data_IF_430912132067
#
_entry.id   IF_430912132067
#
_cell.length_a   1.000
_cell.length_b   1.000
_cell.length_c   1.000
_cell.angle_alpha   90.00
_cell.angle_beta   90.00
_cell.angle_gamma   90.00
#
_symmetry.space_group_name_H-M   'P 1'
#
loop_
_entity.id
_entity.type
_entity.pdbx_description
1 polymer ?
#
# COMPACT_ATOMS: atom_id res chain seq x y z
N UNK A 1 -3.38 -3.67 -13.30
CA UNK A 1 -4.24 -2.98 -13.16
C UNK A 1 -5.67 -4.12 -12.30
N UNK A 2 -5.85 -5.42 -12.49
CA UNK A 2 -6.72 -6.27 -12.19
C UNK A 2 -6.66 -6.80 -11.04
N UNK A 3 -5.57 -6.78 -10.49
CA UNK A 3 -4.82 -6.91 -8.83
C UNK A 3 -5.37 -5.94 -8.15
N UNK A 4 -5.60 -4.55 -8.17
CA UNK A 4 -6.28 -3.79 -6.91
C UNK A 4 -7.40 -3.77 -7.20
N UNK A 5 -8.56 -3.94 -8.21
CA UNK A 5 -9.47 -3.51 -8.33
C UNK A 5 -10.47 -5.04 -7.77
N UNK A 6 -9.63 -5.80 -7.49
CA UNK A 6 -10.24 -7.16 -6.54
C UNK A 6 -9.65 -6.84 -4.80
N UNK A 7 -9.42 -6.10 -4.48
CA UNK A 7 -9.05 -5.83 -3.17
C UNK A 7 -8.09 -7.11 -2.77
N UNK A 8 -7.07 -7.11 -3.68
CA UNK A 8 -5.96 -8.27 -3.01
C UNK A 8 -4.72 -7.37 -2.67
N UNK A 9 -4.68 -6.24 -2.82
CA UNK A 9 -3.56 -5.34 -1.99
C UNK A 9 -4.35 -4.87 -1.35
N UNK A 10 -3.42 -4.78 0.22
CA UNK A 10 -3.47 -3.79 1.73
C UNK A 10 -2.39 -2.87 1.67
N UNK A 11 -2.40 -1.46 1.76
CA UNK A 11 -1.42 -0.16 2.23
C UNK A 11 -1.52 -0.17 3.83
N UNK A 12 -0.83 -0.51 4.53
CA UNK A 12 -0.94 0.08 5.93
C UNK A 12 -2.29 -1.07 6.54
N UNK A 13 -2.19 -1.78 6.09
CA UNK A 13 -3.62 -2.85 6.86
C UNK A 13 -4.86 -2.49 6.09
N UNK A 14 -5.20 -1.48 5.70
CA UNK A 14 -6.16 -0.93 4.66
C UNK A 14 -5.95 -1.48 3.68
N UNK A 15 -6.71 -2.06 3.19
CA UNK A 15 -7.87 -2.58 1.71
C UNK A 15 -7.47 -1.44 0.93
N UNK A 16 -6.77 -1.17 -0.43
CA UNK A 16 -6.90 -0.58 -1.52
C UNK A 16 -7.92 -1.02 -2.36
N UNK A 17 -9.57 0.14 -2.13
CA UNK A 17 -10.23 -0.29 -3.52
C UNK A 17 -10.34 0.43 -4.52
N UNK A 18 -9.70 1.17 -4.72
CA UNK A 18 -9.37 1.83 -5.85
C UNK A 18 -8.08 2.11 -6.50
N UNK A 19 -7.80 2.28 -7.78
CA UNK A 19 -6.57 2.11 -7.95
C UNK A 19 -5.89 3.47 -8.48
N UNK A 20 -6.54 4.00 -7.78
CA UNK A 20 -6.15 5.54 -8.10
C UNK A 20 -5.82 6.60 -6.73
N UNK A 21 -6.65 6.16 -5.49
CA UNK A 21 -5.78 6.14 -4.39
C UNK A 21 -4.35 7.02 -4.71
N UNK A 22 -4.09 8.27 -4.22
CA UNK A 22 -3.14 8.78 -3.74
C UNK A 22 -2.70 8.90 -2.46
N UNK A 23 -1.26 7.85 -2.32
CA UNK A 23 -0.59 8.03 -1.20
C UNK A 23 -0.32 9.30 -0.82
N UNK A 24 -0.54 9.63 0.45
CA UNK A 24 -0.22 10.95 1.24
C UNK A 24 0.78 10.72 2.20
N UNK A 25 2.01 11.94 2.63
CA UNK A 25 2.79 12.12 3.76
C UNK A 25 1.95 11.52 4.96
N UNK A 26 0.63 11.82 4.62
CA UNK A 26 0.00 11.02 6.47
C UNK A 26 0.12 9.68 5.82
N UNK A 27 0.24 8.79 5.03
CA UNK A 27 0.00 7.67 5.09
C UNK A 27 1.68 7.02 5.00
N UNK A 28 2.75 7.75 5.35
CA UNK A 28 3.89 7.07 5.53
C UNK A 28 3.99 6.90 7.01
N UNK A 29 4.56 5.83 7.27
CA UNK A 29 4.85 5.22 8.55
C UNK A 29 6.20 5.96 8.88
N UNK A 30 6.47 7.16 9.97
CA UNK A 30 7.60 7.90 10.28
C UNK A 30 7.87 8.29 8.94
N UNK A 31 7.13 8.98 8.16
CA UNK A 31 7.12 10.17 6.97
C UNK A 31 8.06 8.97 5.96
N UNK A 32 8.89 7.67 6.32
CA UNK A 32 9.64 7.18 5.57
C UNK A 32 9.08 5.77 4.87
N UNK A 33 8.24 5.06 5.20
CA UNK A 33 7.89 3.38 4.95
C UNK A 33 6.35 3.48 4.48
N UNK A 34 6.24 2.62 3.69
CA UNK A 34 4.87 1.80 3.30
C UNK A 34 4.96 0.61 3.41
N UNK A 35 4.14 -0.27 4.21
CA UNK A 35 3.79 -1.18 4.31
C UNK A 35 2.80 -1.62 3.29
N UNK A 36 3.71 -2.39 2.16
CA UNK A 36 2.56 -3.10 0.80
C UNK A 36 2.03 -4.82 1.30
N UNK A 37 0.68 -4.84 1.37
CA UNK A 37 0.50 -6.38 1.53
C UNK A 37 -0.72 -6.79 0.29
N UNK A 38 0.17 -8.08 -0.33
CA UNK A 38 -0.08 -8.74 -1.09
C UNK A 38 -1.09 -10.18 -1.31
N UNK A 39 -1.68 -10.30 -0.71
CA UNK A 39 -3.31 -11.50 -0.46
C UNK A 39 -2.59 -11.91 1.31
N UNK A 40 -2.80 -12.79 1.83
CA UNK A 40 -2.63 -12.89 3.35
C UNK A 40 -0.82 -13.05 3.58
N UNK A 41 0.01 -13.02 2.77
CA UNK A 41 1.41 -13.78 3.30
C UNK A 41 2.56 -12.69 2.80
N UNK A 42 2.24 -12.43 1.70
CA UNK A 42 3.27 -11.52 0.88
C UNK A 42 3.37 -10.32 1.34
N UNK A 43 4.12 -9.63 2.25
CA UNK A 43 4.39 -7.98 2.77
C UNK A 43 5.58 -8.25 2.48
N UNK A 44 5.64 -6.40 1.34
CA UNK A 44 6.84 -5.50 0.98
C UNK A 44 6.48 -4.32 1.79
N UNK A 45 7.88 -4.16 2.35
CA UNK A 45 8.50 -2.51 3.08
C UNK A 45 8.69 -1.87 1.52
N UNK A 46 8.45 -0.54 1.15
CA UNK A 46 8.28 0.27 0.37
C UNK A 46 9.06 1.43 1.29
N UNK A 47 10.45 2.05 0.68
CA UNK A 47 11.15 3.21 1.15
C UNK A 47 11.13 4.21 0.61
N UNK A 48 9.94 5.38 0.98
CA UNK A 48 10.18 6.43 0.06
C UNK A 48 11.95 7.08 0.29
N UNK A 49 12.36 7.56 -0.87
CA UNK A 49 13.83 8.50 -1.20
C UNK A 49 13.35 9.00 -1.32
N UNK A 50 14.02 10.46 -0.96
CA UNK A 50 13.85 11.44 -1.10
C UNK A 50 14.42 12.01 -2.77
#
# INVERSE_FOLDING_TARGET
RRMVSGGGVSINKQKLVRPEQRITAVDFINNKYLLVQKGKKNYYLIRVKE
#
